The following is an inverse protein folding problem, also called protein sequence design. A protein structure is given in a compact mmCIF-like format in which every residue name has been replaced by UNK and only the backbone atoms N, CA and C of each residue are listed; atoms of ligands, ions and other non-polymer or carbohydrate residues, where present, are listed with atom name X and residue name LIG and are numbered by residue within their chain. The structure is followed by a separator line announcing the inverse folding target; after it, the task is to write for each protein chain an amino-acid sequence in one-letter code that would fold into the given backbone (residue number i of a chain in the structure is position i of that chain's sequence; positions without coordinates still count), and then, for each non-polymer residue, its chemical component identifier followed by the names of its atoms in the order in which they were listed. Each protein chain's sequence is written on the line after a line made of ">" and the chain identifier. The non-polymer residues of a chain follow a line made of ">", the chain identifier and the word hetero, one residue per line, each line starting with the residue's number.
data_IF_042832898090
#
_entry.id   IF_042832898090
#
_cell.length_a   1.000
_cell.length_b   1.000
_cell.length_c   1.000
_cell.angle_alpha   90.00
_cell.angle_beta   90.00
_cell.angle_gamma   90.00
#
_symmetry.space_group_name_H-M   'P 1'
#
loop_
_entity.id
_entity.type
_entity.pdbx_description
1 polymer ?
#
# COMPACT_ATOMS: atom_id res chain seq x y z
N UNK A 1 8.78 -10.01 -2.98
CA UNK A 1 9.23 -11.42 -4.00
C UNK A 1 11.18 -11.29 -4.42
N UNK A 2 11.51 -12.62 -4.32
CA UNK A 2 12.88 -12.69 -5.14
C UNK A 2 12.97 -12.39 -6.46
N UNK A 3 13.56 -12.08 -7.12
CA UNK A 3 14.41 -11.62 -8.49
C UNK A 3 13.34 -12.79 -9.33
N UNK A 4 12.70 -13.91 -9.08
CA UNK A 4 12.39 -15.03 -10.10
C UNK A 4 10.93 -14.80 -9.78
N UNK A 5 10.44 -13.52 -9.03
CA UNK A 5 8.67 -13.25 -8.88
C UNK A 5 8.60 -14.44 -7.45
N UNK A 6 9.16 -15.19 -6.81
CA UNK A 6 8.69 -16.22 -6.19
C UNK A 6 8.75 -15.26 -4.40
N UNK A 7 7.63 -15.88 -3.75
CA UNK A 7 7.73 -15.07 -2.50
C UNK A 7 8.73 -15.30 -1.11
N UNK A 8 9.96 -13.98 -1.32
CA UNK A 8 10.66 -14.09 -0.14
C UNK A 8 10.18 -13.99 1.80
N UNK A 9 9.27 -12.64 1.81
CA UNK A 9 8.75 -12.25 2.56
C UNK A 9 7.39 -11.84 2.16
N UNK A 10 6.44 -12.22 3.30
CA UNK A 10 5.14 -11.69 3.48
C UNK A 10 4.87 -10.12 4.85
N UNK A 11 4.55 -9.55 4.22
CA UNK A 11 4.49 -8.06 5.35
C UNK A 11 3.26 -8.68 6.45
N UNK A 12 3.42 -8.11 7.28
CA UNK A 12 2.35 -8.43 8.34
C UNK A 12 1.49 -7.37 8.13
N UNK A 13 1.39 -6.16 7.37
CA UNK A 13 0.22 -5.39 6.84
C UNK A 13 -0.63 -6.54 5.64
N UNK A 14 -1.90 -6.75 6.14
CA UNK A 14 -2.84 -7.37 5.36
C UNK A 14 -4.19 -6.62 5.08
N UNK A 15 -4.40 -5.59 6.05
CA UNK A 15 -5.75 -5.13 6.03
C UNK A 15 -5.13 -3.74 5.90
N UNK A 16 -6.56 -3.07 5.47
CA UNK A 16 -6.18 -1.77 5.27
C UNK A 16 -7.89 -1.09 5.76
N UNK A 17 -8.09 0.14 6.25
CA UNK A 17 -8.91 1.09 5.94
C UNK A 17 -9.48 1.30 4.88
N UNK A 18 -10.45 2.06 4.90
CA UNK A 18 -11.03 2.94 3.38
C UNK A 18 -11.05 4.23 3.71
N UNK A 19 -10.54 4.98 3.53
CA UNK A 19 -10.41 6.39 3.54
C UNK A 19 -10.45 7.40 2.31
N UNK A 20 -10.91 8.57 2.14
CA UNK A 20 -10.52 9.40 0.82
C UNK A 20 -9.55 10.40 1.38
N UNK A 21 -8.53 9.87 1.77
CA UNK A 21 -7.32 11.02 2.16
C UNK A 21 -6.80 11.48 1.14
N UNK A 22 -6.55 10.99 -0.38
CA UNK A 22 -5.84 12.23 -1.14
C UNK A 22 -6.97 11.97 -2.46
N UNK A 23 -6.52 13.68 -2.98
CA UNK A 23 -7.84 13.46 -4.18
C UNK A 23 -6.67 13.29 -5.53
N UNK A 24 -6.88 11.98 -6.18
CA UNK A 24 -6.25 11.23 -7.45
C UNK A 24 -6.44 12.05 -8.63
N UNK A 25 -7.88 11.79 -8.82
CA UNK A 25 -8.91 12.89 -10.36
C UNK A 25 -10.09 13.10 -9.64
N UNK A 26 -10.33 13.80 -9.66
CA UNK A 26 -11.99 14.31 -9.36
C UNK A 26 -12.30 14.88 -10.55
N UNK A 27 -12.13 14.72 -11.77
CA UNK A 27 -12.56 15.44 -13.05
C UNK A 27 -12.94 14.17 -13.62
N UNK A 28 -12.98 12.51 -13.10
CA UNK A 28 -13.91 11.43 -13.47
C UNK A 28 -15.05 11.95 -13.32
N UNK A 29 -15.68 10.67 -14.46
CA UNK A 29 -17.42 10.56 -14.33
C UNK A 29 -17.50 9.88 -12.52
N UNK A 30 -18.63 10.81 -12.31
CA UNK A 30 -19.21 10.35 -10.53
C UNK A 30 -18.09 10.90 -9.23
N UNK A 31 -17.12 11.68 -9.94
CA UNK A 31 -16.30 12.21 -8.48
C UNK A 31 -17.03 12.58 -8.08
N UNK A 32 -16.91 12.72 -6.16
CA UNK A 32 -17.39 13.48 -5.14
C UNK A 32 -16.21 14.30 -5.04
N UNK A 33 -16.65 15.43 -5.23
CA UNK A 33 -15.61 16.99 -4.93
C UNK A 33 -15.64 17.67 -3.47
N UNK A 34 -16.55 16.51 -2.60
CA UNK A 34 -16.80 17.27 -0.99
C UNK A 34 -16.67 15.72 -0.67
N UNK A 35 -15.31 14.95 -0.72
CA UNK A 35 -15.68 13.83 -0.12
C UNK A 35 -15.97 13.75 1.84
N UNK A 36 -16.51 12.84 2.26
CA UNK A 36 -16.71 12.89 3.53
C UNK A 36 -15.40 12.20 4.36
N UNK A 37 -14.94 12.18 5.29
CA UNK A 37 -14.09 11.50 6.05
C UNK A 37 -12.96 11.01 5.23
N UNK A 38 -12.05 12.63 4.96
CA UNK A 38 -10.84 12.67 4.40
C UNK A 38 -9.77 12.31 5.25
N UNK A 39 -9.54 11.55 5.84
CA UNK A 39 -8.60 11.17 7.26
C UNK A 39 -8.61 10.26 7.76
N UNK A 40 -7.52 9.50 8.34
CA UNK A 40 -7.91 7.74 8.82
C UNK A 40 -8.31 8.10 10.22
N UNK A 41 -8.38 9.40 10.94
CA UNK A 41 -8.56 9.20 12.44
C UNK A 41 -10.15 8.78 12.97
N UNK A 42 -10.81 9.27 11.93
CA UNK A 42 -12.30 8.42 11.95
C UNK A 42 -12.67 7.52 11.15
N UNK A 43 -12.05 7.61 10.02
CA UNK A 43 -12.49 6.41 9.37
C UNK A 43 -12.25 4.77 9.43
N UNK A 44 -11.33 4.51 10.69
CA UNK A 44 -11.43 3.48 10.81
C UNK A 44 -11.84 3.05 12.18
N UNK A 45 -12.47 3.86 12.79
CA UNK A 45 -13.28 3.64 14.03
C UNK A 45 -11.88 3.59 15.06
N UNK A 46 -12.85 3.22 16.43
CA UNK A 46 -12.42 3.15 17.59
C UNK A 46 -12.59 1.72 18.59
N UNK A 47 -11.47 1.47 19.56
CA UNK A 47 -11.83 -0.01 20.21
C UNK A 47 -13.36 -0.35 20.40
N UNK A 48 -13.48 0.84 20.70
CA UNK A 48 -15.49 0.86 21.53
C UNK A 48 -16.40 0.62 20.14
N UNK A 49 -15.95 1.11 19.02
CA UNK A 49 -17.22 0.95 18.12
C UNK A 49 -17.61 -0.31 18.05
N UNK A 50 -19.40 0.16 17.69
CA UNK A 50 -19.80 -0.93 17.29
C UNK A 50 -20.23 -1.35 15.81
N UNK A 51 -20.02 -0.57 15.15
CA UNK A 51 -20.14 -0.36 13.70
C UNK A 51 -19.13 0.80 12.83
N UNK A 52 -18.30 0.66 11.86
CA UNK A 52 -17.81 1.19 11.34
C UNK A 52 -18.18 1.68 9.84
N UNK A 53 -18.09 2.61 8.83
CA UNK A 53 -18.33 2.72 7.72
C UNK A 53 -17.32 3.41 7.19
N UNK A 54 -16.55 2.56 6.31
CA UNK A 54 -15.53 2.74 5.55
C UNK A 54 -15.56 2.60 3.88
N UNK A 55 -15.43 3.88 3.33
CA UNK A 55 -15.77 4.47 1.59
C UNK A 55 -14.30 4.97 1.42
N UNK A 56 -14.63 3.88 0.07
CA UNK A 56 -13.20 4.86 -1.05
C UNK A 56 -13.79 5.62 -2.03
N UNK A 57 -14.23 6.94 -1.99
CA UNK A 57 -15.00 7.76 -3.00
C UNK A 57 -14.51 7.69 -4.52
N UNK A 58 -15.29 7.61 -5.32
CA UNK A 58 -14.61 7.76 -7.12
C UNK A 58 -13.40 9.17 -6.96
N UNK A 59 -12.39 8.43 -7.69
CA UNK A 59 -11.54 9.54 -7.99
C UNK A 59 -10.56 10.44 -6.26
N UNK A 60 -10.42 9.50 -5.34
CA UNK A 60 -10.14 9.50 -3.86
C UNK A 60 -9.22 8.37 -3.95
N UNK A 61 -7.92 8.21 -3.12
CA UNK A 61 -7.04 7.57 -3.11
C UNK A 61 -6.67 7.66 -1.57
N UNK A 62 -6.38 6.23 -0.68
CA UNK A 62 -6.51 6.27 0.65
C UNK A 62 -4.54 5.96 0.91
N UNK A 63 -3.87 6.73 0.99
CA UNK A 63 -2.45 6.83 1.76
C UNK A 63 -2.05 6.02 2.89
N UNK A 64 -1.67 5.16 3.19
CA UNK A 64 -1.01 4.91 4.31
C UNK A 64 0.49 5.58 4.64
N UNK A 65 1.08 6.19 5.54
CA UNK A 65 2.28 6.70 6.08
C UNK A 65 3.38 5.35 6.30
N UNK A 66 4.31 5.27 6.32
CA UNK A 66 5.60 4.49 6.40
C UNK A 66 5.54 4.26 8.02
N UNK A 67 5.02 5.55 8.46
CA UNK A 67 5.57 5.63 9.94
C UNK A 67 3.97 4.86 10.72
N UNK A 68 2.91 4.69 10.15
CA UNK A 68 1.50 3.80 10.68
C UNK A 68 2.28 2.42 11.25
N UNK A 69 2.04 2.06 12.32
CA UNK A 69 2.10 0.53 12.68
C UNK A 69 1.99 -0.74 11.44
N UNK A 70 3.21 -1.89 11.24
CA UNK A 70 2.62 -2.47 10.36
C UNK A 70 3.10 -2.37 8.91
N UNK A 71 3.51 -1.53 8.41
CA UNK A 71 4.05 -0.77 7.21
C UNK A 71 5.51 -0.88 6.94
N UNK A 72 5.35 -2.61 7.40
CA UNK A 72 7.09 -2.65 6.90
C UNK A 72 7.44 -4.10 6.51
N UNK A 73 8.35 -4.51 6.63
CA UNK A 73 8.60 -5.81 6.21
C UNK A 73 10.00 -6.40 6.97
N UNK A 74 9.74 -7.69 7.70
CA UNK A 74 11.38 -7.64 8.48
C UNK A 74 12.12 -8.67 7.21
N UNK A 75 13.26 -7.70 6.96
CA UNK A 75 14.65 -8.57 6.50
C UNK A 75 15.18 -8.56 7.58
N UNK A 76 15.53 -8.97 8.45
CA UNK A 76 16.41 -9.48 9.09
C UNK A 76 17.26 -10.46 8.41
N UNK A 77 16.50 -11.69 8.04
CA UNK A 77 16.98 -12.91 7.18
C UNK A 77 17.21 -12.88 6.20
N UNK A 78 16.57 -11.31 5.36
CA UNK A 78 16.51 -11.85 3.51
C UNK A 78 17.64 -11.64 3.53
N UNK A 79 18.74 -12.49 2.57
CA UNK A 79 20.01 -12.14 2.11
C UNK A 79 20.10 -10.76 1.33
N UNK A 80 21.42 -10.32 0.75
CA UNK A 80 21.55 -9.47 -0.36
C UNK A 80 21.24 -9.96 -1.20
N UNK A 81 20.91 -9.10 -2.40
CA UNK A 81 20.08 -8.84 -3.52
C UNK A 81 19.23 -8.11 -3.70
N UNK A 82 18.47 -8.41 -5.36
CA UNK A 82 17.31 -7.51 -6.12
C UNK A 82 16.16 -8.23 -5.75
N UNK A 83 15.29 -7.28 -5.00
CA UNK A 83 13.95 -7.78 -4.90
C UNK A 83 12.72 -7.38 -5.71
N UNK A 84 11.60 -7.52 -5.36
CA UNK A 84 10.55 -6.89 -5.58
C UNK A 84 9.17 -6.71 -4.76
N UNK A 85 9.06 -5.54 -4.31
CA UNK A 85 7.74 -5.01 -3.16
C UNK A 85 6.69 -5.57 -4.34
N UNK A 86 6.02 -6.12 -3.88
CA UNK A 86 4.38 -6.32 -4.43
C UNK A 86 3.28 -5.83 -3.54
N UNK A 87 2.88 -4.58 -3.72
CA UNK A 87 1.43 -4.61 -3.57
C UNK A 87 0.00 -5.03 -4.49
N UNK A 88 -0.67 -6.00 -3.68
CA UNK A 88 -2.35 -6.44 -4.52
C UNK A 88 -3.35 -5.62 -3.52
N UNK A 89 -4.30 -5.29 -4.92
CA UNK A 89 -5.11 -4.85 -4.35
C UNK A 89 -6.67 -5.69 -4.39
N UNK A 90 -7.12 -6.01 -3.12
CA UNK A 90 -8.17 -7.29 -3.26
C UNK A 90 -7.67 -8.26 -3.80
N UNK A 91 -6.98 -9.07 -2.96
CA UNK A 91 -6.49 -10.12 -3.82
C UNK A 91 -7.11 -11.56 -4.05
N UNK A 92 -7.95 -11.11 -2.87
CA UNK A 92 -8.84 -12.36 -2.58
C UNK A 92 -10.59 -12.02 -3.72
N UNK A 93 -10.59 -11.13 -4.32
CA UNK A 93 -11.84 -10.71 -4.97
C UNK A 93 -13.29 -10.59 -4.43
N UNK A 94 -13.20 -9.90 -3.09
CA UNK A 94 -14.13 -9.77 -2.39
C UNK A 94 -14.91 -8.61 -2.57
N UNK A 95 -14.22 -7.53 -3.23
CA UNK A 95 -14.81 -6.04 -3.36
C UNK A 95 -15.30 -6.42 -5.36
N UNK A 96 -16.04 -6.35 -5.41
CA UNK A 96 -16.73 -5.74 -7.12
C UNK A 96 -15.52 -4.29 -7.98
N UNK A 97 -14.74 -4.92 -8.84
CA UNK A 97 -13.98 -3.81 -9.32
C UNK A 97 -14.45 -4.42 -10.59
N UNK A 98 -14.60 -2.85 -11.71
CA UNK A 98 -14.55 -2.76 -13.38
C UNK A 98 -13.71 -3.51 -14.17
N UNK A 99 -12.24 -3.18 -13.14
CA UNK A 99 -11.24 -3.70 -13.96
C UNK A 99 -10.16 -4.52 -12.85
N UNK A 100 -9.67 -6.03 -12.75
CA UNK A 100 -9.04 -6.61 -11.79
C UNK A 100 -7.86 -6.75 -12.36
N UNK A 101 -7.45 -6.50 -13.87
CA UNK A 101 -5.81 -6.71 -13.93
C UNK A 101 -4.83 -5.36 -13.52
N UNK A 102 -5.58 -4.27 -13.25
CA UNK A 102 -4.85 -3.34 -12.78
C UNK A 102 -4.75 -3.47 -11.07
N UNK A 103 -4.67 -4.23 -10.50
CA UNK A 103 -4.73 -4.35 -9.02
C UNK A 103 -3.34 -4.92 -8.62
N UNK A 104 -2.38 -4.95 -9.19
CA UNK A 104 -0.71 -5.20 -8.69
C UNK A 104 0.44 -4.05 -9.24
N UNK A 105 0.87 -3.48 -8.42
CA UNK A 105 1.92 -3.24 -8.62
C UNK A 105 3.18 -3.18 -7.96
N UNK A 106 4.31 -3.49 -8.75
CA UNK A 106 6.01 -3.67 -8.11
C UNK A 106 6.61 -2.66 -8.32
N UNK A 107 7.47 -2.70 -7.17
CA UNK A 107 8.78 -1.86 -6.77
C UNK A 107 9.83 -2.52 -6.69
N UNK A 108 10.89 -2.42 -7.40
CA UNK A 108 11.83 -2.95 -7.70
C UNK A 108 12.88 -2.51 -6.49
N UNK A 109 13.66 -3.15 -5.73
CA UNK A 109 14.53 -2.77 -4.35
C UNK A 109 16.16 -3.75 -4.34
N UNK A 110 16.99 -2.80 -3.69
CA UNK A 110 18.02 -3.91 -3.75
C UNK A 110 18.45 -3.71 -2.23
N UNK A 111 18.55 -4.55 -1.74
CA UNK A 111 19.11 -5.26 -0.27
C UNK A 111 20.34 -5.29 0.02
N UNK A 112 21.23 -4.50 0.49
CA UNK A 112 22.69 -5.06 1.02
C UNK A 112 22.62 -4.79 2.96
N UNK A 113 24.11 -4.36 2.97
CA UNK A 113 24.76 -4.65 4.17
C UNK A 113 25.29 -5.80 4.80
N UNK A 114 25.31 -5.68 6.28
CA UNK A 114 25.99 -6.80 6.71
C UNK A 114 23.86 -7.24 7.81
N UNK A 115 24.34 -7.79 8.87
CA UNK A 115 23.14 -8.11 9.97
C UNK A 115 23.85 -6.45 10.45
N UNK A 116 22.94 -6.15 11.67
CA UNK A 116 22.22 -4.75 12.10
C UNK A 116 23.00 -3.68 11.19
N UNK A 117 23.14 -3.83 10.47
CA UNK A 117 23.63 -2.56 9.09
C UNK A 117 23.28 -3.00 8.16
N UNK A 118 22.11 -2.91 7.80
CA UNK A 118 21.39 -3.77 6.50
C UNK A 118 20.50 -2.05 5.76
N UNK A 119 20.74 -2.21 4.26
CA UNK A 119 20.35 -1.30 3.52
C UNK A 119 19.94 -1.36 2.86
N UNK A 120 18.88 -0.53 2.24
CA UNK A 120 18.30 -0.61 1.42
C UNK A 120 18.30 0.50 0.23
N UNK A 121 18.43 0.45 -1.23
CA UNK A 121 18.83 0.94 -2.09
C UNK A 121 17.28 0.91 -3.26
N UNK A 122 16.67 1.73 -3.71
CA UNK A 122 15.11 2.13 -4.63
C UNK A 122 15.66 2.67 -5.80
N UNK A 123 15.73 2.13 -6.97
CA UNK A 123 15.94 2.90 -8.10
C UNK A 123 14.99 3.61 -8.40
N UNK A 124 14.83 4.64 -8.89
CA UNK A 124 13.80 5.25 -9.81
C UNK A 124 12.57 4.33 -10.37
N UNK A 125 11.21 4.59 -10.10
CA UNK A 125 9.85 4.17 -10.88
C UNK A 125 9.42 4.93 -11.34
N UNK A 126 9.14 5.31 -12.77
CA UNK A 126 8.36 5.78 -13.68
C UNK A 126 8.98 7.20 -13.35
N UNK A 127 8.01 8.37 -12.85
CA UNK A 127 8.55 9.97 -12.21
C UNK A 127 8.14 9.78 -10.59
N UNK A 128 8.45 8.73 -10.22
CA UNK A 128 9.18 8.37 -8.58
C UNK A 128 10.09 8.28 -8.27
N UNK A 129 10.96 9.22 -7.60
CA UNK A 129 12.01 9.22 -7.34
C UNK A 129 11.95 8.86 -5.76
N UNK A 130 12.91 7.98 -5.12
CA UNK A 130 13.12 7.57 -3.79
C UNK A 130 13.90 8.63 -3.05
N UNK A 131 13.71 9.43 -2.74
CA UNK A 131 14.29 11.16 -2.05
C UNK A 131 14.34 11.16 -1.13
#
# INVERSE_FOLDING_TARGET
>A
LKADKKEAVRSGKEAFCLANTDAIDYTVKNANWHPYNTDLSTACGEENSISVREVLDVGSGDTYSQDLPGQSFDITDVPNGTYYIQVLANPEKRLKETNLDNNSALRKIVLGGKPDARTVTVPAHDLVNAN
#
